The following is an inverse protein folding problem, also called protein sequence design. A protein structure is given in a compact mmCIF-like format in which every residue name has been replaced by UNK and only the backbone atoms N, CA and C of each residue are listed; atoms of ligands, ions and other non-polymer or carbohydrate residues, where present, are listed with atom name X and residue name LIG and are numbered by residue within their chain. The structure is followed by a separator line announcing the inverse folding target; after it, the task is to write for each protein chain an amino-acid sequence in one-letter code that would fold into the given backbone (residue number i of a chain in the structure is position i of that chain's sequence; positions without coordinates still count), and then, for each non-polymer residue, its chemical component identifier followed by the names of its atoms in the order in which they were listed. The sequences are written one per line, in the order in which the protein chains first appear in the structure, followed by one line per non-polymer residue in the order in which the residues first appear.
data_IF_277404279909
#
_entry.id   IF_277404279909
#
_cell.length_a   1.000
_cell.length_b   1.000
_cell.length_c   1.000
_cell.angle_alpha   90.00
_cell.angle_beta   90.00
_cell.angle_gamma   90.00
#
_symmetry.space_group_name_H-M   'P 1'
#
loop_
_entity.id
_entity.type
_entity.pdbx_description
1 polymer ?
#
# COMPACT_ATOMS: atom_id res chain seq x y z
N UNK A 1 51.10 42.21 -51.29
CA UNK A 1 49.51 42.00 -50.65
C UNK A 1 49.61 40.56 -50.41
N UNK A 2 49.19 40.25 -49.34
CA UNK A 2 48.93 39.44 -48.46
C UNK A 2 48.14 38.60 -48.08
N UNK A 3 46.85 38.32 -48.57
CA UNK A 3 45.42 38.35 -47.80
C UNK A 3 45.45 36.94 -46.58
N UNK A 4 45.08 37.18 -45.44
CA UNK A 4 45.33 36.41 -44.89
C UNK A 4 43.44 35.67 -44.63
N UNK A 5 43.42 34.58 -45.36
CA UNK A 5 41.91 33.97 -44.71
C UNK A 5 41.72 33.23 -43.03
N UNK A 6 41.09 33.71 -42.61
CA UNK A 6 40.71 33.31 -41.30
C UNK A 6 39.74 32.12 -41.05
N UNK A 7 40.05 31.10 -41.17
CA UNK A 7 39.21 29.91 -40.35
C UNK A 7 38.37 30.01 -39.62
N UNK A 8 36.87 29.99 -39.79
CA UNK A 8 36.03 29.85 -38.48
C UNK A 8 35.68 28.80 -37.75
N UNK A 9 36.47 28.06 -36.80
CA UNK A 9 36.38 27.02 -36.21
C UNK A 9 34.39 26.93 -35.67
N UNK A 10 33.89 25.81 -36.74
CA UNK A 10 32.62 26.10 -36.08
C UNK A 10 32.59 24.65 -34.96
N UNK A 11 32.39 25.43 -33.58
CA UNK A 11 32.14 24.48 -32.63
C UNK A 11 30.51 23.77 -32.78
N UNK A 12 30.57 22.58 -32.67
CA UNK A 12 29.33 21.67 -33.06
C UNK A 12 29.23 21.04 -31.36
N UNK A 13 28.55 21.94 -30.75
CA UNK A 13 28.35 21.18 -29.55
C UNK A 13 27.40 19.60 -30.01
N UNK A 14 27.81 18.25 -29.51
CA UNK A 14 26.97 17.45 -29.47
C UNK A 14 26.61 17.19 -27.96
N UNK A 15 25.00 17.34 -27.73
CA UNK A 15 24.00 17.35 -27.01
C UNK A 15 23.71 15.95 -26.76
N UNK A 16 24.53 15.36 -25.77
CA UNK A 16 23.83 13.79 -25.42
C UNK A 16 22.57 13.70 -24.64
N UNK A 17 21.76 13.06 -25.18
CA UNK A 17 20.48 12.72 -24.79
C UNK A 17 20.68 12.08 -23.92
N UNK A 18 20.64 12.05 -22.43
CA UNK A 18 20.56 10.73 -21.98
C UNK A 18 19.05 9.86 -21.84
N UNK A 19 19.61 9.23 -22.49
CA UNK A 19 17.33 8.61 -22.07
C UNK A 19 17.55 7.84 -21.16
N UNK A 20 17.59 8.61 -19.72
CA UNK A 20 17.00 8.02 -18.62
C UNK A 20 15.86 6.52 -19.05
N UNK A 21 16.57 5.59 -19.20
CA UNK A 21 15.81 4.39 -19.06
C UNK A 21 15.05 4.44 -18.12
N UNK A 22 13.72 4.85 -17.42
CA UNK A 22 12.72 4.11 -16.53
C UNK A 22 12.53 2.74 -16.09
N UNK A 23 13.62 1.98 -15.97
CA UNK A 23 12.68 0.66 -15.63
C UNK A 23 11.41 0.54 -14.77
N UNK A 24 10.33 0.28 -15.65
CA UNK A 24 9.30 -0.50 -15.31
C UNK A 24 9.64 -1.29 -14.48
N UNK A 25 9.10 -1.18 -13.47
CA UNK A 25 9.02 -2.20 -12.25
C UNK A 25 7.40 -2.69 -13.27
N UNK A 26 7.90 -4.25 -13.52
CA UNK A 26 6.62 -4.85 -13.79
C UNK A 26 5.83 -5.10 -13.08
N UNK A 27 4.21 -4.75 -12.85
CA UNK A 27 3.35 -4.89 -12.06
C UNK A 27 3.17 -6.43 -11.60
N UNK A 28 2.70 -7.53 -11.00
CA UNK A 28 2.71 -8.74 -10.99
C UNK A 28 1.09 -9.23 -11.81
N UNK A 29 1.79 -10.84 -12.23
CA UNK A 29 0.92 -11.24 -13.49
C UNK A 29 0.34 -12.14 -12.86
N UNK A 30 -1.32 -11.68 -12.12
CA UNK A 30 -1.65 -12.30 -11.27
C UNK A 30 -3.01 -13.65 -12.30
N UNK A 31 -3.29 -14.71 -12.12
CA UNK A 31 -4.13 -15.51 -12.39
C UNK A 31 -4.27 -16.73 -11.06
N UNK A 32 -5.67 -17.26 -12.34
CA UNK A 32 -6.31 -18.15 -10.88
C UNK A 32 -5.42 -19.02 -10.19
N UNK A 33 -5.52 -19.21 -8.87
CA UNK A 33 -4.54 -20.11 -8.30
C UNK A 33 -3.73 -19.56 -7.97
N UNK A 34 -3.48 -18.21 -8.18
CA UNK A 34 -2.68 -16.78 -7.52
C UNK A 34 -3.23 -16.64 -5.79
N UNK A 35 -2.79 -16.41 -5.11
CA UNK A 35 -3.25 -15.51 -3.61
C UNK A 35 -2.23 -14.90 -3.47
N UNK A 36 -2.46 -13.91 -2.09
CA UNK A 36 -2.14 -13.04 -1.26
C UNK A 36 -2.16 -11.78 -1.26
N UNK A 37 -1.88 -10.52 -1.42
CA UNK A 37 -1.56 -9.72 -0.72
C UNK A 37 -2.28 -8.90 -2.74
N UNK A 38 -1.69 -8.99 -3.62
CA UNK A 38 -1.75 -8.72 -5.05
C UNK A 38 -3.10 -8.94 -5.44
N UNK A 39 -3.48 -9.85 -5.12
CA UNK A 39 -5.06 -10.71 -5.21
C UNK A 39 -6.47 -9.76 -4.35
N UNK A 40 -5.33 -9.78 -3.13
CA UNK A 40 -6.25 -8.80 -2.23
C UNK A 40 -6.44 -7.50 -2.44
N UNK A 41 -5.94 -6.74 -3.21
CA UNK A 41 -5.60 -5.50 -3.64
C UNK A 41 -6.15 -5.39 -5.21
N UNK A 42 -6.25 -6.42 -5.63
CA UNK A 42 -6.76 -6.65 -7.46
C UNK A 42 -8.46 -6.69 -6.60
N UNK A 43 -8.98 -7.50 -5.88
CA UNK A 43 -10.32 -7.87 -5.48
C UNK A 43 -10.72 -6.22 -4.93
N UNK A 44 -10.37 -5.71 -4.14
CA UNK A 44 -10.70 -4.48 -3.22
C UNK A 44 -10.88 -3.16 -4.68
N UNK A 45 -9.61 -3.23 -5.30
CA UNK A 45 -9.93 -2.28 -6.94
C UNK A 45 -11.02 -2.48 -7.51
N UNK A 46 -11.45 -3.93 -7.65
CA UNK A 46 -12.27 -4.67 -8.64
C UNK A 46 -13.83 -3.90 -7.61
N UNK A 47 -13.94 -4.32 -6.49
CA UNK A 47 -15.04 -3.68 -5.84
C UNK A 47 -15.09 -2.14 -5.68
N UNK A 48 -14.11 -1.40 -5.66
CA UNK A 48 -13.98 -0.21 -5.81
C UNK A 48 -14.54 0.49 -6.57
N UNK A 49 -13.88 -0.39 -7.74
CA UNK A 49 -14.92 0.47 -9.29
C UNK A 49 -16.46 -0.11 -9.87
N UNK A 50 -17.21 -0.79 -8.62
CA UNK A 50 -17.92 -1.68 -9.00
C UNK A 50 -18.10 -3.12 -9.69
N UNK A 51 -17.00 -3.83 -9.71
CA UNK A 51 -16.93 -5.16 -10.21
C UNK A 51 -17.48 -6.17 -8.75
N UNK A 52 -18.48 -7.19 -8.95
CA UNK A 52 -18.77 -7.77 -8.22
C UNK A 52 -17.67 -9.08 -7.73
N UNK A 53 -17.29 -8.37 -6.56
CA UNK A 53 -16.49 -9.75 -5.70
C UNK A 53 -17.33 -9.53 -4.19
N UNK A 54 -17.47 -10.82 -3.69
CA UNK A 54 -18.40 -10.79 -2.57
C UNK A 54 -17.43 -11.11 -1.34
N UNK A 55 -16.11 -11.52 -1.23
CA UNK A 55 -15.30 -10.83 -0.40
C UNK A 55 -13.98 -10.94 -1.05
N UNK A 56 -13.14 -9.98 -0.44
CA UNK A 56 -11.82 -9.53 -0.83
C UNK A 56 -10.91 -10.72 -0.08
N UNK A 57 -10.71 -12.15 -0.19
CA UNK A 57 -9.81 -12.79 0.37
C UNK A 57 -8.36 -12.86 -0.06
N UNK A 58 -8.22 -12.50 -1.02
CA UNK A 58 -6.65 -12.79 -1.44
C UNK A 58 -6.63 -14.18 -2.21
N UNK A 59 -7.53 -14.58 -2.34
CA UNK A 59 -7.75 -15.66 -3.68
C UNK A 59 -8.18 -15.61 -4.81
N UNK A 60 -7.53 -15.83 -5.89
CA UNK A 60 -7.80 -15.59 -7.40
C UNK A 60 -8.63 -16.81 -7.48
N UNK A 61 -9.01 -16.86 -7.29
CA UNK A 61 -10.72 -18.47 -7.54
C UNK A 61 -11.27 -17.58 -8.82
N UNK A 62 -12.76 -18.18 -9.39
CA UNK A 62 -13.32 -17.97 -10.31
C UNK A 62 -14.17 -16.40 -10.53
N UNK A 63 -14.77 -16.98 -9.24
CA UNK A 63 -15.23 -14.71 -8.97
C UNK A 63 -14.29 -13.59 -9.39
N UNK A 64 -12.74 -13.82 -8.92
CA UNK A 64 -11.50 -13.27 -9.47
C UNK A 64 -11.52 -13.28 -10.46
N UNK A 65 -11.51 -13.71 -11.41
CA UNK A 65 -10.93 -14.36 -12.70
C UNK A 65 -12.33 -13.42 -13.91
N UNK A 66 -13.48 -14.15 -13.54
CA UNK A 66 -15.30 -13.47 -13.60
C UNK A 66 -14.86 -12.09 -13.48
N UNK A 67 -15.02 -11.23 -12.52
CA UNK A 67 -14.45 -10.27 -12.40
C UNK A 67 -13.85 -9.18 -13.25
N UNK A 68 -12.22 -10.09 -13.55
CA UNK A 68 -10.95 -9.53 -14.36
C UNK A 68 -11.39 -9.25 -15.42
N UNK A 69 -12.11 -10.36 -15.74
CA UNK A 69 -13.12 -10.53 -17.31
C UNK A 69 -13.85 -9.28 -17.85
N UNK A 70 -14.99 -9.45 -16.71
CA UNK A 70 -15.49 -8.28 -17.19
C UNK A 70 -14.99 -6.84 -16.71
N UNK A 71 -14.21 -7.00 -16.26
CA UNK A 71 -13.56 -5.09 -16.06
C UNK A 71 -12.76 -5.28 -17.57
N UNK A 72 -12.03 -6.42 -17.79
CA UNK A 72 -11.27 -6.29 -19.29
C UNK A 72 -12.20 -5.93 -20.35
N UNK A 73 -12.87 -5.95 -20.47
CA UNK A 73 -14.19 -6.01 -21.62
C UNK A 73 -14.37 -4.66 -21.55
N UNK A 74 -15.10 -4.21 -20.65
CA UNK A 74 -15.66 -2.78 -20.10
C UNK A 74 -14.35 -1.45 -20.22
N UNK A 75 -13.29 -2.14 -20.20
CA UNK A 75 -11.99 -1.31 -20.50
C UNK A 75 -11.59 -1.70 -22.00
N UNK A 76 -12.11 -1.56 -22.90
CA UNK A 76 -11.80 -2.72 -23.91
C UNK A 76 -10.42 -2.49 -24.01
N UNK A 77 -9.36 -3.71 -23.49
CA UNK A 77 -8.81 -4.45 -23.68
C UNK A 77 -8.98 -5.67 -23.43
N UNK A 78 -7.66 -6.56 -23.92
CA UNK A 78 -7.57 -7.70 -24.06
C UNK A 78 -8.50 -8.43 -22.64
N UNK A 79 -9.49 -9.46 -23.26
CA UNK A 79 -10.43 -10.72 -22.30
C UNK A 79 -9.39 -11.71 -21.77
N UNK A 80 -8.90 -11.74 -21.05
CA UNK A 80 -8.19 -13.26 -20.23
C UNK A 80 -8.51 -13.82 -19.10
N UNK A 81 -9.02 -12.70 -18.58
CA UNK A 81 -9.03 -13.23 -17.16
C UNK A 81 -7.71 -13.31 -16.23
N UNK A 82 -6.50 -12.72 -17.33
CA UNK A 82 -5.53 -12.97 -16.00
C UNK A 82 -5.07 -11.25 -15.93
N UNK A 83 -4.54 -10.59 -14.85
CA UNK A 83 -4.03 -9.39 -14.39
C UNK A 83 -2.59 -9.36 -14.99
N UNK A 84 -2.65 -8.51 -15.92
CA UNK A 84 -1.23 -8.09 -16.23
C UNK A 84 -0.62 -6.72 -16.42
N UNK A 85 0.08 -6.23 -16.73
CA UNK A 85 0.47 -4.91 -17.03
C UNK A 85 -0.35 -4.11 -17.44
N UNK A 86 -1.47 -4.33 -18.89
CA UNK A 86 -2.43 -3.78 -19.45
C UNK A 86 -3.61 -3.14 -18.63
N UNK A 87 -3.80 -4.46 -17.33
CA UNK A 87 -4.72 -4.54 -16.37
C UNK A 87 -4.88 -3.87 -15.39
N UNK A 88 -3.52 -3.26 -15.21
CA UNK A 88 -2.94 -2.95 -13.77
C UNK A 88 -3.23 -1.63 -14.08
N UNK A 89 -2.59 -1.06 -15.67
CA UNK A 89 -2.75 0.22 -16.11
C UNK A 89 -4.01 0.77 -15.81
N UNK A 90 -5.24 -0.10 -16.41
CA UNK A 90 -6.48 0.20 -16.54
C UNK A 90 -6.92 0.34 -15.20
N UNK A 91 -6.78 -0.51 -14.40
CA UNK A 91 -7.35 -0.99 -12.87
C UNK A 91 -6.92 0.96 -12.33
N UNK A 92 -5.90 1.42 -12.57
CA UNK A 92 -5.44 2.93 -11.97
C UNK A 92 -6.31 3.57 -12.36
N UNK A 93 -6.60 4.19 -13.97
CA UNK A 93 -7.38 5.42 -14.25
C UNK A 93 -8.70 5.13 -14.61
N UNK A 94 -9.19 3.47 -13.76
CA UNK A 94 -10.92 3.20 -13.97
C UNK A 94 -11.33 3.95 -13.08
N UNK A 95 -12.55 4.65 -13.62
CA UNK A 95 -13.84 5.34 -12.63
C UNK A 95 -14.38 4.17 -11.94
N UNK A 96 -15.62 5.12 -11.37
CA UNK A 96 -16.67 3.90 -10.64
C UNK A 96 -17.50 3.53 -11.99
N UNK A 97 -17.69 2.44 -11.72
CA UNK A 97 -18.74 1.82 -12.84
C UNK A 97 -20.31 2.57 -12.57
N UNK A 98 -20.93 3.53 -13.43
CA UNK A 98 -22.03 3.58 -13.04
C UNK A 98 -22.78 2.59 -13.76
N UNK A 99 -23.85 1.58 -12.64
CA UNK A 99 -24.62 1.18 -12.83
C UNK A 99 -25.98 1.90 -13.35
N UNK A 100 -26.21 1.98 -14.83
CA UNK A 100 -27.66 2.37 -15.07
C UNK A 100 -28.48 1.31 -14.66
N UNK A 101 -29.05 1.10 -13.59
CA UNK A 101 -30.06 0.86 -12.63
C UNK A 101 -30.87 1.71 -12.15
N UNK A 102 -32.11 2.04 -13.02
CA UNK A 102 -33.43 3.17 -12.10
C UNK A 102 -33.79 1.86 -11.14
N UNK A 103 -33.35 1.47 -9.75
CA UNK A 103 -33.88 0.84 -8.75
C UNK A 103 -34.62 2.11 -8.18
N UNK A 104 -35.80 1.76 -7.80
CA UNK A 104 -36.94 2.57 -7.60
C UNK A 104 -36.41 2.71 -5.91
N UNK A 105 -35.84 3.73 -5.65
CA UNK A 105 -35.49 3.95 -4.03
C UNK A 105 -36.61 3.60 -3.21
N UNK A 106 -36.69 2.56 -2.05
CA UNK A 106 -37.84 2.49 -1.68
C UNK A 106 -38.25 3.18 -0.47
N UNK A 107 -39.00 4.16 -0.17
CA UNK A 107 -39.29 5.46 0.53
C UNK A 107 -38.93 5.59 1.89
N UNK A 108 -38.16 6.35 2.31
CA UNK A 108 -37.64 6.42 3.69
C UNK A 108 -39.18 6.65 4.57
N UNK A 109 -39.10 5.32 5.69
CA UNK A 109 -40.50 5.82 6.55
C UNK A 109 -39.65 7.58 7.23
N UNK A 110 -40.67 8.14 7.86
CA UNK A 110 -40.39 8.92 8.46
C UNK A 110 -40.45 8.80 9.85
N UNK A 111 -39.81 9.44 10.30
CA UNK A 111 -40.11 9.48 12.31
C UNK A 111 -40.59 8.45 12.97
N UNK A 112 -39.54 7.98 13.86
CA UNK A 112 -40.08 7.42 15.48
C UNK A 112 -38.86 7.41 16.40
N UNK A 113 -38.84 8.31 17.27
CA UNK A 113 -38.04 7.72 18.57
C UNK A 113 -38.30 6.98 19.35
N UNK A 114 -37.19 6.31 19.80
CA UNK A 114 -36.96 5.34 20.91
C UNK A 114 -35.14 5.41 21.01
N UNK A 115 -34.75 6.32 21.94
CA UNK A 115 -33.53 5.91 22.62
C UNK A 115 -33.58 5.10 23.02
N UNK A 116 -32.21 3.83 22.49
CA UNK A 116 -31.78 2.83 23.47
C UNK A 116 -30.37 2.73 23.47
N UNK A 117 -29.39 2.80 24.13
CA UNK A 117 -28.36 2.84 24.42
C UNK A 117 -27.04 2.60 23.41
N UNK A 118 -26.31 3.46 22.55
CA UNK A 118 -25.45 2.61 20.98
C UNK A 118 -24.20 3.13 22.15
N UNK A 119 -23.49 2.21 22.33
CA UNK A 119 -22.10 2.41 22.90
C UNK A 119 -21.42 2.98 21.96
N UNK A 120 -21.10 4.27 22.27
CA UNK A 120 -20.15 5.40 21.50
C UNK A 120 -18.72 4.61 20.71
N UNK A 121 -19.11 4.25 18.80
CA UNK A 121 -18.50 4.31 18.31
C UNK A 121 -17.04 5.39 18.04
N UNK A 122 -17.26 6.29 18.93
CA UNK A 122 -16.70 7.74 19.09
C UNK A 122 -15.06 7.59 19.40
N UNK A 123 -14.66 7.11 19.18
CA UNK A 123 -13.06 6.73 19.20
C UNK A 123 -11.85 6.67 18.03
N UNK A 124 -12.45 7.19 16.40
CA UNK A 124 -11.26 6.82 15.65
C UNK A 124 -11.02 8.56 15.61
N UNK A 125 -10.04 8.64 16.29
CA UNK A 125 -8.60 10.05 15.75
C UNK A 125 -8.88 10.68 14.60
N UNK A 126 -9.55 11.79 14.51
CA UNK A 126 -9.46 11.91 13.06
C UNK A 126 -7.85 11.43 12.70
N UNK A 127 -8.05 11.40 11.13
CA UNK A 127 -7.47 9.82 10.27
C UNK A 127 -5.93 10.88 10.22
N UNK A 128 -5.29 11.85 10.99
CA UNK A 128 -4.10 12.59 11.12
C UNK A 128 -3.43 13.00 12.40
N UNK A 129 -4.23 12.16 13.30
CA UNK A 129 -4.04 12.59 14.50
C UNK A 129 -2.45 11.80 15.29
N UNK A 130 -1.36 11.92 16.03
CA UNK A 130 -0.57 11.25 16.37
C UNK A 130 -1.50 10.36 17.30
N UNK A 131 -1.25 8.84 17.57
CA UNK A 131 -1.75 7.56 18.17
C UNK A 131 -0.86 7.36 19.55
N UNK A 132 0.24 7.26 19.20
CA UNK A 132 1.16 6.51 19.81
C UNK A 132 1.60 7.74 20.93
N UNK A 133 1.51 7.45 22.03
CA UNK A 133 1.90 8.50 23.32
C UNK A 133 3.51 7.75 23.56
N UNK A 134 4.48 9.10 23.64
CA UNK A 134 6.06 8.59 23.69
C UNK A 134 6.10 7.93 24.60
N UNK A 135 5.89 7.81 26.04
CA UNK A 135 5.94 6.89 27.24
C UNK A 135 5.65 5.42 26.74
N UNK A 136 4.78 4.56 25.42
CA UNK A 136 4.46 3.62 24.80
C UNK A 136 5.62 3.63 23.82
N UNK A 137 6.51 3.88 23.69
CA UNK A 137 7.34 3.60 22.14
C UNK A 137 8.40 2.63 22.73
N UNK A 138 8.91 2.64 23.66
CA UNK A 138 9.61 1.67 24.42
C UNK A 138 9.12 -0.12 24.57
N UNK A 139 7.88 0.26 24.77
CA UNK A 139 7.51 -0.95 25.09
C UNK A 139 6.87 -1.76 23.98
N UNK A 140 6.69 -1.02 23.09
CA UNK A 140 6.22 -1.58 21.16
C UNK A 140 7.32 -1.75 20.54
N UNK A 141 8.62 -1.06 20.82
CA UNK A 141 9.41 -1.80 20.10
C UNK A 141 10.17 -2.81 20.78
N UNK A 142 9.97 -3.30 22.32
CA UNK A 142 10.09 -4.04 22.43
C UNK A 142 9.29 -4.95 22.30
N UNK A 143 8.16 -5.06 22.37
CA UNK A 143 6.43 -5.94 21.44
C UNK A 143 7.50 -6.59 20.28
N UNK A 144 7.69 -5.26 19.06
CA UNK A 144 8.11 -5.91 18.15
C UNK A 144 8.91 -6.43 17.63
N UNK A 145 10.34 -6.19 18.49
CA UNK A 145 11.33 -6.99 18.56
C UNK A 145 11.79 -8.56 18.77
N UNK A 146 10.24 -8.91 19.64
CA UNK A 146 10.20 -10.32 20.33
C UNK A 146 9.59 -10.94 19.55
N UNK A 147 8.81 -10.36 18.57
CA UNK A 147 8.54 -10.99 17.09
C UNK A 147 9.59 -11.41 15.90
N UNK A 148 10.56 -11.08 16.08
CA UNK A 148 11.61 -11.20 14.86
C UNK A 148 12.21 -12.76 15.10
N UNK A 149 12.30 -13.19 13.99
CA UNK A 149 12.02 -14.85 13.28
C UNK A 149 10.93 -15.54 12.88
N UNK A 150 10.13 -14.59 13.43
CA UNK A 150 8.12 -15.47 12.90
C UNK A 150 8.26 -15.60 11.78
N UNK A 151 7.93 -16.14 10.80
CA UNK A 151 7.81 -16.32 9.48
C UNK A 151 6.34 -15.81 9.35
N UNK A 152 6.90 -15.23 7.80
CA UNK A 152 6.07 -14.62 7.22
C UNK A 152 5.00 -15.61 6.33
N UNK A 153 3.37 -15.17 6.50
CA UNK A 153 2.58 -15.84 5.44
C UNK A 153 1.27 -14.68 5.44
N UNK A 154 0.73 -14.74 3.99
CA UNK A 154 -0.02 -13.68 3.86
C UNK A 154 -1.44 -13.81 4.63
N UNK A 155 -1.43 -12.74 4.75
CA UNK A 155 -3.18 -12.65 5.92
C UNK A 155 -2.85 -12.92 7.26
N UNK A 156 -1.70 -13.18 8.19
CA UNK A 156 -1.18 -13.98 8.83
C UNK A 156 -0.94 -12.51 10.12
N UNK A 157 -1.93 -12.96 11.48
CA UNK A 157 -2.03 -11.81 12.44
C UNK A 157 -1.50 -12.45 13.61
N UNK A 158 -0.74 -13.84 13.64
CA UNK A 158 -0.41 -14.15 14.75
C UNK A 158 0.65 -14.39 15.40
N UNK A 159 1.54 -14.68 16.44
CA UNK A 159 2.95 -14.77 16.37
C UNK A 159 3.38 -16.60 15.55
N UNK A 160 2.06 -17.06 15.10
CA UNK A 160 2.47 -18.45 14.25
C UNK A 160 2.84 -17.58 12.84
N UNK A 161 2.79 -16.69 12.43
CA UNK A 161 2.94 -15.97 10.75
C UNK A 161 2.47 -14.83 11.02
N UNK A 162 3.13 -14.12 10.59
CA UNK A 162 2.69 -12.14 9.58
C UNK A 162 2.48 -12.16 8.19
N UNK A 163 1.95 -11.08 8.10
CA UNK A 163 1.95 -10.39 6.85
C UNK A 163 2.56 -9.10 7.71
N UNK A 164 2.79 -7.97 6.91
CA UNK A 164 3.92 -6.25 7.16
C UNK A 164 2.33 -6.29 7.90
N UNK A 165 1.52 -5.99 7.54
CA UNK A 165 0.17 -4.85 8.08
C UNK A 165 -0.53 -5.56 9.31
N UNK A 166 -0.51 -7.01 9.33
CA UNK A 166 -0.82 -8.18 10.43
C UNK A 166 0.31 -8.01 11.06
N UNK A 167 1.71 -7.39 11.22
CA UNK A 167 2.43 -7.28 12.20
C UNK A 167 2.30 -6.38 13.17
N UNK A 168 2.38 -5.45 12.20
CA UNK A 168 2.20 -3.77 12.67
C UNK A 168 1.16 -4.12 13.46
N UNK A 169 -0.54 -4.44 13.35
CA UNK A 169 -1.70 -4.49 13.80
C UNK A 169 -1.71 -5.30 15.36
N UNK A 170 -0.65 -6.51 14.87
CA UNK A 170 -0.36 -7.10 16.38
C UNK A 170 0.42 -6.65 17.49
N UNK A 171 1.37 -5.61 17.15
CA UNK A 171 2.36 -5.40 17.37
C UNK A 171 1.79 -3.83 18.73
N UNK A 172 0.59 -3.12 17.71
CA UNK A 172 -0.31 -2.10 18.21
C UNK A 172 -1.25 -2.88 19.37
N UNK A 173 -1.73 -3.70 18.62
CA UNK A 173 -2.87 -4.56 19.77
C UNK A 173 -2.70 -4.62 21.32
N UNK A 174 -0.63 -5.06 21.48
CA UNK A 174 -0.26 -5.73 22.24
C UNK A 174 0.13 -4.15 23.53
N UNK A 175 -0.11 -3.37 22.47
CA UNK A 175 0.36 -2.04 23.73
C UNK A 175 -1.14 -1.23 23.66
N UNK A 176 -2.40 -1.73 23.36
CA UNK A 176 -3.28 -1.48 23.31
C UNK A 176 -3.75 -0.30 22.40
N UNK A 177 -3.61 -0.36 21.27
CA UNK A 177 -3.67 0.39 20.55
C UNK A 177 -4.13 -0.31 19.21
N UNK A 178 -5.22 0.25 18.49
CA UNK A 178 -5.55 -0.43 17.66
C UNK A 178 -5.54 0.30 16.25
N UNK A 179 -4.99 -0.09 15.00
CA UNK A 179 -4.75 0.34 13.60
C UNK A 179 -5.39 -0.52 12.89
N UNK A 180 -5.78 -0.26 11.48
CA UNK A 180 -6.25 -0.73 10.58
C UNK A 180 -5.61 -1.95 10.43
N UNK A 181 -6.17 -3.02 9.29
CA UNK A 181 -5.84 -4.18 8.95
C UNK A 181 -4.61 -4.17 7.60
N UNK A 182 -5.23 -3.10 7.13
CA UNK A 182 -4.02 -3.24 5.48
C UNK A 182 -3.58 -2.08 5.32
N UNK A 183 -1.98 -2.10 4.80
CA UNK A 183 -1.06 -1.07 4.87
C UNK A 183 -1.06 0.30 4.66
N UNK A 184 -2.49 0.10 2.97
CA UNK A 184 -2.80 1.47 2.32
C UNK A 184 -3.79 1.90 3.59
N UNK A 185 -4.13 1.24 4.46
CA UNK A 185 -4.97 2.01 5.21
C UNK A 185 -4.45 2.83 6.41
N UNK A 186 -3.30 1.63 7.00
CA UNK A 186 -2.26 1.99 7.65
C UNK A 186 -1.55 3.23 7.43
N UNK A 187 -1.47 3.59 5.96
CA UNK A 187 -1.08 4.81 5.00
C UNK A 187 -1.62 6.08 5.60
N UNK A 188 -3.02 5.78 5.80
CA UNK A 188 -3.43 7.22 6.32
C UNK A 188 -3.70 7.58 7.98
N UNK A 189 -2.64 6.83 8.86
CA UNK A 189 -2.58 7.23 10.12
C UNK A 189 -1.79 8.12 10.31
N UNK A 190 -1.58 9.09 11.02
CA UNK A 190 -0.62 10.05 11.59
C UNK A 190 -0.26 11.52 10.63
N UNK A 191 0.79 11.81 10.75
CA UNK A 191 1.17 12.75 10.02
C UNK A 191 2.20 12.38 8.97
N UNK A 192 1.75 12.52 7.28
CA UNK A 192 3.21 12.27 6.51
C UNK A 192 4.12 13.03 6.80
N UNK A 193 5.37 12.40 6.75
CA UNK A 193 7.08 13.04 6.41
C UNK A 193 7.05 12.15 5.28
N UNK A 194 8.12 13.01 3.86
CA UNK A 194 8.62 12.54 2.99
C UNK A 194 10.33 12.25 3.18
N UNK A 195 10.64 13.00 4.51
CA UNK A 195 11.87 13.29 4.97
C UNK A 195 12.07 12.19 5.95
N UNK A 196 13.07 10.81 5.86
CA UNK A 196 13.11 10.01 6.52
C UNK A 196 14.11 10.28 7.57
N UNK A 197 14.67 11.60 7.25
CA UNK A 197 15.92 12.11 8.76
C UNK A 197 14.54 12.69 10.01
N UNK A 198 13.54 12.66 9.50
CA UNK A 198 12.17 13.92 10.76
C UNK A 198 11.53 12.45 10.90
N UNK A 199 12.10 11.18 10.69
CA UNK A 199 11.49 9.85 11.30
C UNK A 199 12.21 10.07 13.21
N UNK A 200 11.15 9.64 13.87
CA UNK A 200 11.67 9.26 15.64
C UNK A 200 10.77 7.85 15.57
N UNK A 201 11.78 6.83 16.65
CA UNK A 201 11.69 5.69 16.83
C UNK A 201 10.12 5.32 17.35
N UNK A 202 9.56 4.43 16.27
CA UNK A 202 7.38 4.36 16.81
C UNK A 202 7.00 4.42 15.44
N UNK A 203 7.48 5.88 14.69
CA UNK A 203 7.02 6.02 13.69
C UNK A 203 6.67 4.59 12.84
N UNK A 204 5.72 4.87 11.73
CA UNK A 204 5.30 3.95 10.61
C UNK A 204 6.42 4.85 9.68
N UNK A 205 6.63 3.72 8.70
CA UNK A 205 7.24 3.48 7.41
C UNK A 205 6.76 2.77 6.38
N UNK A 206 6.50 3.33 4.92
CA UNK A 206 5.54 2.64 3.98
C UNK A 206 6.54 2.74 2.78
N UNK A 207 6.38 1.20 1.50
CA UNK A 207 7.31 1.10 0.39
C UNK A 207 6.08 0.77 -0.64
N UNK A 208 6.21 1.35 -1.33
CA UNK A 208 5.92 0.36 -2.91
C UNK A 208 6.58 -0.40 -3.31
N UNK A 209 5.87 -1.85 -2.95
CA UNK A 209 6.56 -3.00 -3.50
C UNK A 209 6.14 -3.79 -4.40
N UNK A 210 5.26 -4.71 -4.44
CA UNK A 210 4.46 -5.14 -5.05
C UNK A 210 3.32 -4.56 -5.83
N UNK A 211 2.49 -3.77 -5.41
CA UNK A 211 2.12 -2.61 -5.86
C UNK A 211 1.58 -1.18 -5.95
N UNK A 212 0.95 -0.49 -6.37
CA UNK A 212 0.99 0.76 -6.42
C UNK A 212 0.42 1.68 -4.88
N UNK A 213 1.23 2.49 -4.55
CA UNK A 213 0.55 2.69 -2.86
C UNK A 213 1.63 2.26 -1.95
N UNK A 214 1.18 2.51 -0.54
CA UNK A 214 1.88 1.84 0.52
C UNK A 214 1.34 0.24 0.57
N UNK A 215 1.98 -0.94 -0.23
CA UNK A 215 2.14 -1.76 -0.62
C UNK A 215 2.79 -2.92 0.95
N UNK A 216 3.85 -1.98 1.18
CA UNK A 216 4.39 -2.82 2.25
C UNK A 216 4.52 -1.71 3.58
N UNK A 217 4.50 -2.31 4.50
CA UNK A 217 4.81 -1.58 6.07
C UNK A 217 6.08 -1.76 7.09
N UNK A 218 6.30 -0.97 8.00
CA UNK A 218 7.46 -1.41 9.13
C UNK A 218 7.52 -0.46 10.32
N UNK A 219 7.87 -0.25 11.54
CA UNK A 219 7.62 0.40 12.63
C UNK A 219 9.28 0.74 12.23
N UNK A 220 9.65 2.12 12.18
CA UNK A 220 11.13 3.28 12.47
C UNK A 220 11.36 2.69 13.76
N UNK A 221 12.73 1.97 13.57
CA UNK A 221 13.69 2.19 15.06
C UNK A 221 14.98 2.93 15.45
N UNK A 222 15.10 3.98 14.62
CA UNK A 222 15.89 4.52 14.48
C UNK A 222 16.78 4.50 13.83
N UNK A 223 18.25 5.48 13.96
CA UNK A 223 19.18 5.04 12.82
C UNK A 223 19.48 4.89 11.80
N UNK A 224 17.88 5.24 10.46
CA UNK A 224 17.72 4.67 9.39
C UNK A 224 17.13 3.05 9.31
N UNK A 225 17.10 2.28 10.63
CA UNK A 225 16.78 1.12 10.58
C UNK A 225 14.74 0.93 10.80
N UNK A 226 14.19 -0.41 10.30
CA UNK A 226 13.25 -0.55 10.39
C UNK A 226 12.78 -1.99 10.69
N UNK A 227 11.47 -1.90 11.26
CA UNK A 227 11.32 -3.61 11.61
C UNK A 227 9.98 -3.72 10.74
N UNK A 228 9.92 -4.85 9.91
CA UNK A 228 8.95 -5.52 9.24
C UNK A 228 8.61 -6.99 9.07
N UNK A 229 7.68 -7.10 8.43
CA UNK A 229 7.78 -8.73 8.17
C UNK A 229 8.00 -9.00 6.66
N UNK A 230 9.10 -9.27 6.20
CA UNK A 230 9.75 -9.89 5.15
C UNK A 230 8.81 -10.84 4.85
N UNK A 231 8.72 -11.15 3.23
CA UNK A 231 7.43 -12.08 2.92
C UNK A 231 8.66 -13.43 2.23
N UNK A 232 9.90 -12.98 2.58
CA UNK A 232 10.83 -14.19 2.40
C UNK A 232 11.93 -14.46 3.59
N UNK A 233 11.91 -13.75 4.54
CA UNK A 233 12.38 -13.64 5.73
C UNK A 233 11.77 -13.79 7.28
N UNK A 234 10.81 -13.58 6.90
CA UNK A 234 10.13 -13.26 8.53
C UNK A 234 10.30 -12.18 9.24
N UNK A 235 9.88 -11.60 10.32
CA UNK A 235 10.16 -10.70 10.73
C UNK A 235 11.41 -10.27 11.33
N UNK A 236 12.43 -9.23 10.80
CA UNK A 236 13.48 -8.63 11.03
C UNK A 236 13.34 -7.52 10.47
N UNK A 237 14.68 -7.12 10.57
CA UNK A 237 15.53 -5.42 10.91
C UNK A 237 15.72 -5.47 9.71
N UNK A 238 15.70 -4.47 8.86
CA UNK A 238 16.33 -3.53 7.18
C UNK A 238 16.99 -2.18 7.78
N UNK A 239 17.71 -1.66 7.11
CA UNK A 239 18.05 -0.39 6.80
C UNK A 239 16.92 0.37 5.58
N UNK A 240 16.44 1.85 5.86
CA UNK A 240 15.89 2.43 4.86
C UNK A 240 16.88 2.29 3.54
N UNK A 241 18.29 2.90 3.88
CA UNK A 241 19.18 3.15 2.75
C UNK A 241 19.59 1.43 1.75
N UNK A 242 18.98 0.54 2.32
CA UNK A 242 19.29 -0.52 1.47
C UNK A 242 18.74 -0.70 0.50
N UNK A 243 19.07 -1.20 -0.92
CA UNK A 243 19.11 -0.69 -2.28
C UNK A 243 17.85 -1.73 -2.78
N UNK A 244 17.35 -2.44 -1.71
CA UNK A 244 16.10 -2.93 -2.04
C UNK A 244 15.18 -1.76 -1.91
N UNK A 245 15.26 -1.52 -0.74
CA UNK A 245 14.42 -0.17 0.07
C UNK A 245 14.19 0.96 -0.21
N UNK A 246 15.55 1.46 -0.10
CA UNK A 246 15.56 2.85 -0.82
C UNK A 246 14.86 3.70 -2.08
N UNK A 247 14.50 2.70 -3.11
CA UNK A 247 14.16 2.86 -4.42
C UNK A 247 12.35 2.95 -4.41
N UNK A 248 12.28 2.02 -2.81
CA UNK A 248 10.76 1.61 -2.93
C UNK A 248 10.48 2.43 -1.62
N UNK A 249 11.02 3.34 -1.03
CA UNK A 249 10.28 4.43 -0.01
C UNK A 249 8.99 5.22 -0.80
N UNK A 250 8.15 4.93 0.20
CA UNK A 250 7.20 6.03 0.33
C UNK A 250 6.79 7.52 0.95
N UNK A 251 7.41 6.98 1.71
CA UNK A 251 7.39 7.91 3.23
C UNK A 251 6.80 7.33 4.49
N UNK A 252 7.19 7.87 6.05
CA UNK A 252 6.95 7.80 6.74
C UNK A 252 5.31 8.45 6.83
N UNK A 253 4.94 8.04 8.22
CA UNK A 253 3.92 8.41 9.01
C UNK A 253 4.09 8.63 10.41
N UNK A 254 4.13 9.90 11.12
CA UNK A 254 4.75 10.31 12.66
C UNK A 254 3.10 9.93 13.22
N UNK A 255 3.34 9.34 14.09
CA UNK A 255 1.83 8.54 15.02
C UNK A 255 2.48 8.41 16.60
N UNK A 256 3.79 9.34 16.58
CA UNK A 256 4.10 9.06 17.91
C UNK A 256 3.68 10.84 18.42
N UNK A 257 3.43 10.69 19.46
CA UNK A 257 2.81 12.49 20.44
C UNK A 257 4.06 12.81 20.93
#
# INVERSE_FOLDING_TARGET
MKASRFLQAGSTAVIAILLASSTAIASPTLQTGAHGHDVLLLQKKLQHVGYSIQSADGIYGEETERAVAEFQRDQNIRITGIVNNATWRALQTAKERQWGIDIPQPSRPSSGSSATSAVSLDTLAPNNAPILARSKVSSLLQTAKACIGIPYKFGGETPKAFDCSGYLQYVFAQNGITIPRTADEQYKLGLRTQNSQQLVPGDLVFFTTYAPGASHCGIYLGDGEFIHASSSKGVRIDNLSNSYWAPKYLGGKHIVK
#
